data_IF_861826294417
#
_entry.id   IF_861826294417
#
_cell.length_a   1.000
_cell.length_b   1.000
_cell.length_c   1.000
_cell.angle_alpha   90.00
_cell.angle_beta   90.00
_cell.angle_gamma   90.00
#
_symmetry.space_group_name_H-M   'P 1'
#
loop_
_entity.id
_entity.type
_entity.pdbx_description
1 polymer ?
#
# COMPACT_ATOMS: atom_id res chain seq x y z
N UNK A 1 17.88 -18.05 35.28
CA UNK A 1 17.84 -16.84 34.20
C UNK A 1 16.80 -15.88 34.71
N UNK A 2 17.66 -14.32 34.23
CA UNK A 2 17.26 -13.44 34.66
C UNK A 2 17.13 -12.64 34.05
N UNK A 3 15.66 -11.78 33.85
CA UNK A 3 15.51 -10.38 32.77
C UNK A 3 16.19 -9.18 33.67
N UNK A 4 17.60 -9.30 33.19
CA UNK A 4 18.21 -7.49 33.47
C UNK A 4 19.53 -7.04 32.06
N UNK A 5 18.67 -7.67 30.95
CA UNK A 5 19.19 -7.26 29.84
C UNK A 5 18.88 -5.80 28.87
N UNK A 6 17.76 -5.47 29.36
CA UNK A 6 17.39 -4.08 28.77
C UNK A 6 17.72 -2.71 29.15
N UNK A 7 19.13 -2.66 29.96
CA UNK A 7 18.77 -1.33 30.40
C UNK A 7 20.02 0.03 29.95
N UNK A 8 20.77 -0.85 28.96
CA UNK A 8 21.97 0.05 28.46
C UNK A 8 22.53 0.04 27.22
N UNK A 9 21.67 1.02 26.66
CA UNK A 9 21.59 1.07 24.83
C UNK A 9 21.34 2.94 24.88
N UNK A 10 21.86 3.89 25.56
CA UNK A 10 21.56 4.93 25.92
C UNK A 10 22.94 5.57 26.85
N UNK A 11 23.89 5.36 25.94
CA UNK A 11 24.85 6.62 26.30
C UNK A 11 26.16 6.44 24.91
N UNK A 12 26.45 7.81 24.58
CA UNK A 12 27.26 8.19 23.47
C UNK A 12 26.81 8.82 22.26
N UNK A 13 26.44 9.97 21.52
CA UNK A 13 27.82 10.92 21.85
C UNK A 13 27.33 12.47 22.35
N UNK A 14 26.96 12.91 23.06
CA UNK A 14 27.15 14.35 23.44
C UNK A 14 28.93 15.06 22.96
N UNK A 15 29.27 15.63 21.98
CA UNK A 15 30.80 15.49 21.79
C UNK A 15 30.97 16.73 20.94
N UNK A 16 31.10 18.15 21.75
CA UNK A 16 31.36 19.62 20.86
C UNK A 16 32.06 19.49 19.66
N UNK A 17 32.79 20.89 19.06
CA UNK A 17 33.58 21.22 18.11
C UNK A 17 34.14 20.62 16.75
N UNK A 18 34.54 21.28 16.03
CA UNK A 18 34.84 21.44 14.26
C UNK A 18 34.63 20.72 13.72
N UNK A 19 34.92 21.51 12.21
CA UNK A 19 34.92 20.74 10.94
C UNK A 19 35.85 19.97 10.65
N UNK A 20 35.04 19.40 9.75
CA UNK A 20 36.03 18.24 9.38
C UNK A 20 35.30 16.77 8.66
N UNK A 21 35.63 16.64 7.36
CA UNK A 21 35.08 15.56 6.70
C UNK A 21 34.72 14.77 6.68
N UNK A 22 33.09 14.43 6.32
CA UNK A 22 32.51 13.16 6.69
C UNK A 22 32.34 12.60 5.43
N UNK A 23 33.85 11.60 4.80
CA UNK A 23 34.04 11.02 3.47
C UNK A 23 34.07 9.47 4.06
N UNK A 24 33.72 9.12 5.15
CA UNK A 24 34.13 7.87 5.58
C UNK A 24 32.93 7.07 6.66
N UNK A 25 31.76 7.35 6.02
CA UNK A 25 30.60 6.30 6.15
C UNK A 25 30.71 5.07 5.36
N UNK A 26 31.81 3.89 5.50
CA UNK A 26 31.38 2.58 5.48
C UNK A 26 30.45 1.75 5.62
N UNK A 27 29.70 0.71 4.98
CA UNK A 27 28.85 0.36 5.73
C UNK A 27 29.04 -1.10 6.51
N UNK A 28 28.85 -0.53 7.70
CA UNK A 28 28.90 -1.76 8.75
C UNK A 28 28.69 -1.47 9.81
N UNK A 29 27.35 -0.83 10.02
CA UNK A 29 26.95 -0.46 11.83
C UNK A 29 25.50 -0.93 11.46
N UNK A 30 25.27 -1.94 11.63
CA UNK A 30 24.05 -2.21 12.57
C UNK A 30 24.87 -3.99 12.72
N UNK A 31 24.96 -3.39 14.28
CA UNK A 31 25.51 -4.67 14.80
C UNK A 31 25.35 -6.08 14.62
N UNK A 32 26.28 -6.71 14.22
CA UNK A 32 26.75 -8.29 14.56
C UNK A 32 27.97 -8.04 14.83
N UNK A 33 28.68 -8.45 16.11
CA UNK A 33 29.93 -9.06 16.22
C UNK A 33 30.19 -10.09 16.53
N UNK A 34 30.94 -10.87 15.00
CA UNK A 34 31.56 -11.73 15.28
C UNK A 34 33.00 -11.66 14.60
N UNK A 35 34.29 -11.54 14.94
CA UNK A 35 35.38 -11.47 14.17
C UNK A 35 35.74 -13.05 13.93
N UNK A 36 36.37 -12.89 12.17
CA UNK A 36 36.33 -14.01 11.18
C UNK A 36 37.30 -15.54 12.31
N UNK A 37 36.23 -16.39 11.96
CA UNK A 37 37.35 -17.83 11.40
C UNK A 37 36.43 -18.39 10.76
N UNK A 38 37.32 -19.37 9.52
CA UNK A 38 36.63 -20.20 8.36
C UNK A 38 35.71 -21.11 9.23
N UNK A 39 33.76 -20.54 8.72
CA UNK A 39 32.82 -21.83 8.42
C UNK A 39 32.16 -20.58 7.92
N UNK A 40 31.68 -20.92 6.65
CA UNK A 40 30.27 -20.86 5.95
C UNK A 40 29.21 -21.50 6.96
N UNK A 41 28.51 -20.67 7.81
CA UNK A 41 27.14 -21.04 7.87
C UNK A 41 26.15 -20.04 7.66
N UNK A 42 25.49 -20.45 6.39
CA UNK A 42 25.15 -19.72 5.63
C UNK A 42 23.59 -19.85 6.77
N UNK A 43 23.38 -18.37 7.06
CA UNK A 43 22.33 -17.80 8.02
C UNK A 43 21.93 -16.99 7.08
N UNK A 44 20.98 -16.95 5.77
CA UNK A 44 20.56 -16.31 5.42
C UNK A 44 19.29 -15.24 6.34
N UNK A 45 19.82 -14.18 6.62
CA UNK A 45 19.09 -13.38 7.17
C UNK A 45 17.76 -13.14 6.28
N UNK A 46 16.74 -13.12 6.18
CA UNK A 46 15.56 -12.88 5.59
C UNK A 46 14.97 -11.47 5.12
N UNK A 47 15.70 -10.53 6.05
CA UNK A 47 15.16 -9.30 6.38
C UNK A 47 16.66 -8.55 6.52
N UNK A 48 16.93 -7.61 4.89
CA UNK A 48 17.69 -6.80 4.31
C UNK A 48 16.94 -5.58 4.33
N UNK A 49 17.20 -5.06 5.64
CA UNK A 49 16.79 -3.58 5.81
C UNK A 49 17.96 -2.83 5.44
N UNK A 50 17.83 -2.21 3.94
CA UNK A 50 18.82 -1.57 3.40
C UNK A 50 18.84 0.11 3.29
N UNK A 51 19.38 1.00 4.16
CA UNK A 51 19.25 2.26 4.85
C UNK A 51 20.33 3.36 4.16
N UNK A 52 19.58 4.49 3.14
CA UNK A 52 20.40 5.26 2.45
C UNK A 52 20.36 6.18 2.90
N UNK A 53 21.15 7.70 3.32
CA UNK A 53 21.05 8.78 3.78
C UNK A 53 21.88 10.15 2.35
N UNK A 54 21.38 11.31 1.88
CA UNK A 54 21.97 12.23 1.32
C UNK A 54 21.90 13.23 1.94
N UNK A 55 23.21 14.18 2.07
CA UNK A 55 23.52 14.95 2.64
C UNK A 55 22.95 16.37 1.98
N UNK A 56 22.51 17.04 0.90
CA UNK A 56 21.56 17.93 0.79
C UNK A 56 20.46 17.89 1.54
N UNK A 57 19.86 18.48 1.92
CA UNK A 57 18.17 18.96 2.51
C UNK A 57 17.30 17.69 3.11
N UNK A 58 18.15 17.12 3.93
CA UNK A 58 17.30 16.00 4.69
C UNK A 58 16.25 14.89 4.03
N UNK A 59 17.13 14.08 3.20
CA UNK A 59 16.79 12.95 3.01
C UNK A 59 17.34 11.99 4.42
N UNK A 60 16.48 11.76 4.85
CA UNK A 60 16.49 10.11 5.95
C UNK A 60 15.88 8.89 5.55
N UNK A 61 16.74 7.90 5.66
CA UNK A 61 16.27 6.58 5.25
C UNK A 61 15.55 5.99 4.81
N UNK A 62 15.97 5.19 3.39
CA UNK A 62 14.49 4.41 2.74
C UNK A 62 15.20 3.28 3.70
N UNK A 63 14.05 2.48 4.03
CA UNK A 63 14.30 0.66 4.55
C UNK A 63 13.50 -0.08 3.37
N UNK A 64 14.07 -0.85 2.82
CA UNK A 64 13.45 -1.63 1.69
C UNK A 64 12.97 -2.73 2.80
N UNK A 65 11.85 -3.69 2.46
CA UNK A 65 11.56 -4.82 2.53
C UNK A 65 12.08 -5.93 1.65
N UNK A 66 12.50 -7.04 1.51
CA UNK A 66 12.73 -8.21 0.26
C UNK A 66 11.10 -8.88 0.76
N UNK A 67 10.23 -8.67 1.03
CA UNK A 67 8.61 -8.69 1.17
C UNK A 67 8.00 -8.78 0.06
N UNK A 68 8.05 -7.85 -0.91
CA UNK A 68 7.64 -7.93 -1.85
C UNK A 68 7.78 -9.19 -2.95
N UNK A 69 9.17 -9.39 -3.49
CA UNK A 69 9.71 -10.45 -4.14
C UNK A 69 9.34 -11.77 -3.54
N UNK A 70 9.66 -11.99 -2.49
CA UNK A 70 9.77 -13.17 -1.86
C UNK A 70 7.62 -13.46 -1.43
N UNK A 71 7.17 -12.46 -1.41
CA UNK A 71 5.13 -12.47 -0.96
C UNK A 71 4.98 -12.51 -2.09
N UNK A 72 5.47 -11.73 -3.55
CA UNK A 72 4.70 -11.96 -4.66
C UNK A 72 4.41 -13.48 -4.80
N UNK A 73 3.48 -14.13 -5.00
CA UNK A 73 2.88 -15.70 -5.70
C UNK A 73 1.95 -14.88 -7.29
N UNK A 74 2.23 -15.49 -8.20
CA UNK A 74 1.05 -15.28 -9.64
C UNK A 74 -0.31 -15.01 -8.97
N UNK A 75 -0.68 -14.99 -8.02
CA UNK A 75 -1.83 -14.77 -7.56
C UNK A 75 -2.16 -13.60 -6.19
N UNK A 76 -0.84 -13.09 -6.01
CA UNK A 76 -0.83 -11.82 -5.38
C UNK A 76 -1.13 -10.12 -6.36
N UNK A 77 -2.31 -9.76 -5.44
CA UNK A 77 -2.53 -8.36 -5.96
C UNK A 77 -1.15 -7.53 -6.21
N UNK A 78 -0.96 -7.58 -7.47
CA UNK A 78 0.28 -6.89 -8.20
C UNK A 78 -0.10 -4.75 -7.33
N UNK A 79 -0.70 -4.67 -6.88
CA UNK A 79 -0.46 -3.37 -6.63
C UNK A 79 0.00 -2.85 -5.21
N UNK A 80 0.74 -1.92 -5.42
CA UNK A 80 1.42 -0.95 -4.22
C UNK A 80 0.58 0.44 -4.11
N UNK A 81 -0.04 0.51 -2.59
CA UNK A 81 -0.62 1.65 -1.73
C UNK A 81 0.19 2.35 -1.62
N UNK A 82 0.60 3.45 -2.21
CA UNK A 82 1.47 4.69 -1.46
C UNK A 82 0.80 5.98 -0.91
N UNK A 83 1.39 6.40 0.06
CA UNK A 83 0.61 7.25 0.62
C UNK A 83 1.87 8.46 1.63
N UNK A 84 1.59 9.50 1.94
CA UNK A 84 2.61 10.66 2.34
C UNK A 84 1.66 10.56 3.91
N UNK A 85 2.48 10.90 4.94
CA UNK A 85 1.98 11.37 6.21
C UNK A 85 2.91 12.01 7.57
N UNK A 86 2.85 13.30 7.93
CA UNK A 86 3.41 14.23 8.75
C UNK A 86 3.90 13.55 9.84
N UNK A 87 5.38 13.60 10.29
CA UNK A 87 5.69 13.26 11.49
C UNK A 87 5.24 13.93 12.70
N UNK A 88 4.96 13.70 13.94
CA UNK A 88 4.50 13.94 15.07
C UNK A 88 5.18 14.76 15.94
N UNK A 89 6.47 14.87 15.95
CA UNK A 89 7.15 15.44 16.67
C UNK A 89 7.74 16.94 16.36
N UNK A 90 8.56 17.74 16.56
CA UNK A 90 8.85 18.92 16.38
C UNK A 90 10.11 19.19 15.15
N UNK A 91 10.95 17.70 15.07
CA UNK A 91 11.87 17.47 13.51
C UNK A 91 10.82 18.12 12.13
N UNK A 92 9.48 18.21 12.21
CA UNK A 92 8.59 18.55 10.87
C UNK A 92 9.18 17.41 10.21
N UNK A 93 8.80 17.35 8.77
CA UNK A 93 8.57 16.57 7.78
C UNK A 93 7.43 15.05 7.51
N UNK A 94 7.73 14.44 6.41
CA UNK A 94 6.70 13.72 6.19
C UNK A 94 7.38 12.22 6.05
N UNK A 95 6.65 11.19 6.66
CA UNK A 95 7.13 9.58 6.17
C UNK A 95 6.10 9.27 5.26
N UNK A 96 6.69 8.87 4.12
CA UNK A 96 6.34 8.22 2.99
C UNK A 96 6.31 6.66 2.64
N UNK A 97 4.73 6.08 2.67
CA UNK A 97 4.76 4.54 3.01
C UNK A 97 4.08 3.98 1.69
N UNK A 98 4.77 3.22 1.56
CA UNK A 98 4.69 1.95 0.18
C UNK A 98 3.90 0.63 0.81
N UNK A 99 3.06 0.14 0.18
CA UNK A 99 2.79 -1.36 1.08
C UNK A 99 1.73 -1.73 0.47
N UNK A 100 1.60 -3.24 0.07
CA UNK A 100 1.01 -4.42 -0.75
C UNK A 100 0.17 -5.25 0.17
N UNK A 101 -0.58 -6.06 -0.33
CA UNK A 101 -1.20 -7.29 0.05
C UNK A 101 -0.48 -8.21 -0.72
N UNK A 102 -0.61 -9.41 0.24
CA UNK A 102 0.37 -10.36 -0.29
C UNK A 102 -1.00 -11.41 -0.52
N UNK A 103 -1.03 -12.23 -0.85
CA UNK A 103 -2.07 -13.88 -1.86
C UNK A 103 -2.80 -13.97 -0.40
N UNK A 104 -2.61 -13.86 0.75
CA UNK A 104 -3.70 -14.06 1.99
C UNK A 104 -4.43 -12.57 2.24
N UNK A 105 -4.52 -11.49 1.58
CA UNK A 105 -5.09 -10.33 1.86
C UNK A 105 -4.48 -9.65 3.03
N UNK A 106 -3.30 -9.68 3.64
CA UNK A 106 -2.15 -9.38 4.93
C UNK A 106 -1.85 -8.22 4.36
N UNK A 107 -1.45 -7.18 4.66
CA UNK A 107 -0.76 -5.81 4.18
C UNK A 107 0.76 -6.22 5.04
N UNK A 108 1.30 -5.91 4.07
CA UNK A 108 2.67 -6.05 4.36
C UNK A 108 3.69 -4.89 3.56
N UNK A 109 4.81 -3.67 4.20
CA UNK A 109 4.87 -2.31 4.40
C UNK A 109 6.41 -3.39 3.53
N UNK A 110 6.70 -2.40 2.25
CA UNK A 110 7.41 -2.58 1.15
C UNK A 110 8.60 -1.87 1.02
N UNK A 111 8.58 -0.26 1.63
CA UNK A 111 9.24 0.67 1.53
C UNK A 111 8.66 1.44 2.14
N UNK A 112 9.48 2.42 3.18
CA UNK A 112 9.39 3.50 4.07
C UNK A 112 10.16 4.76 3.80
N UNK A 113 10.43 5.84 3.68
CA UNK A 113 11.07 7.19 3.51
C UNK A 113 10.56 8.52 4.07
N UNK A 114 11.96 8.70 5.10
CA UNK A 114 11.52 10.23 5.77
C UNK A 114 12.34 11.50 4.76
N UNK A 115 11.24 12.06 4.38
CA UNK A 115 11.69 13.23 3.38
C UNK A 115 10.81 14.40 4.28
N UNK A 116 11.58 15.99 4.20
CA UNK A 116 11.62 16.96 4.71
C UNK A 116 10.14 18.01 4.09
N UNK A 117 9.49 17.46 3.29
CA UNK A 117 8.06 17.65 2.54
C UNK A 117 7.83 17.07 1.89
N UNK A 118 6.44 16.72 1.07
CA UNK A 118 5.80 16.40 -0.12
C UNK A 118 5.87 17.02 -0.95
N UNK A 119 6.45 16.75 -1.70
CA UNK A 119 6.91 17.48 -3.37
C UNK A 119 7.22 16.42 -4.34
N UNK A 120 7.55 16.86 -5.60
CA UNK A 120 7.87 15.99 -6.63
C UNK A 120 9.27 15.54 -6.42
N UNK A 121 10.34 16.39 -6.32
CA UNK A 121 11.39 15.84 -6.22
C UNK A 121 11.90 14.59 -5.00
N UNK A 122 11.20 14.77 -3.79
CA UNK A 122 11.36 13.55 -2.74
C UNK A 122 10.26 12.67 -3.15
N UNK A 123 9.08 12.71 -3.61
CA UNK A 123 8.20 11.73 -4.40
C UNK A 123 8.70 10.74 -5.20
N UNK A 124 10.07 11.45 -6.37
CA UNK A 124 10.47 11.01 -7.21
C UNK A 124 11.74 10.22 -6.96
N UNK A 125 12.51 10.79 -5.70
CA UNK A 125 13.72 10.35 -5.08
C UNK A 125 13.44 8.25 -4.67
N UNK A 126 12.27 8.65 -3.75
CA UNK A 126 11.03 7.77 -3.05
C UNK A 126 11.02 6.51 -3.96
N UNK A 127 10.51 6.62 -5.16
CA UNK A 127 9.68 6.00 -6.27
C UNK A 127 10.59 5.53 -7.35
N UNK A 128 11.97 6.31 -7.57
CA UNK A 128 12.97 5.93 -8.05
C UNK A 128 13.33 4.39 -7.72
N UNK A 129 13.57 4.73 -5.79
CA UNK A 129 14.58 4.38 -5.19
C UNK A 129 13.60 2.46 -4.84
N UNK A 130 12.08 3.08 -4.55
CA UNK A 130 11.13 1.63 -4.36
C UNK A 130 11.05 1.05 -5.71
N UNK A 131 10.63 1.48 -6.86
CA UNK A 131 10.26 1.01 -8.33
C UNK A 131 12.11 -0.25 -9.32
N UNK A 132 13.22 0.45 -8.54
CA UNK A 132 14.66 -0.38 -8.53
C UNK A 132 14.36 -1.44 -8.75
N UNK A 133 13.55 -1.78 -6.84
CA UNK A 133 14.04 -2.86 -6.67
C UNK A 133 12.83 -3.65 -5.89
N UNK A 134 11.69 -3.40 -6.91
CA UNK A 134 10.20 -4.38 -6.97
C UNK A 134 10.45 -5.09 -8.49
N UNK A 135 10.27 -6.45 -7.99
CA UNK A 135 10.39 -6.93 -9.61
C UNK A 135 9.37 -7.97 -8.62
N UNK A 136 8.42 -8.36 -10.01
CA UNK A 136 7.98 -7.67 -11.10
C UNK A 136 8.09 -6.62 -10.56
N UNK A 137 7.61 -5.62 -11.74
CA UNK A 137 7.12 -3.73 -11.79
C UNK A 137 5.59 -4.06 -11.26
N UNK A 138 5.63 -2.91 -10.79
CA UNK A 138 3.99 -3.24 -10.37
C UNK A 138 2.54 -2.83 -10.99
N UNK A 139 2.03 -4.12 -11.33
CA UNK A 139 0.54 -3.83 -12.05
C UNK A 139 0.17 -2.37 -12.17
N UNK A 140 0.02 -1.68 -11.02
CA UNK A 140 -0.71 -0.42 -10.56
C UNK A 140 -0.20 0.02 -9.45
N UNK A 141 -0.51 1.56 -9.13
CA UNK A 141 0.20 2.35 -8.08
C UNK A 141 -1.47 2.60 -7.81
N UNK A 142 -1.80 2.85 -6.39
CA UNK A 142 -3.09 3.31 -5.69
C UNK A 142 -2.63 4.73 -5.04
N UNK A 143 -3.32 5.88 -4.72
CA UNK A 143 -2.57 6.90 -3.96
C UNK A 143 -3.73 7.80 -3.74
N UNK A 144 -3.70 8.82 -2.67
CA UNK A 144 -4.18 10.22 -2.53
C UNK A 144 -3.83 11.26 -3.83
N UNK A 145 -4.86 12.00 -4.47
CA UNK A 145 -4.77 12.89 -5.20
C UNK A 145 -3.28 13.89 -4.60
N UNK A 146 -2.35 13.54 -5.20
CA UNK A 146 -1.08 14.59 -4.10
C UNK A 146 -0.51 14.98 -5.79
N UNK A 147 -0.36 16.43 -5.55
CA UNK A 147 -0.06 17.07 -7.10
C UNK A 147 1.74 16.33 -7.51
N UNK A 148 2.58 16.34 -6.51
CA UNK A 148 3.58 15.89 -6.14
C UNK A 148 3.91 14.81 -6.98
N UNK A 149 3.08 13.76 -6.19
CA UNK A 149 3.26 11.85 -6.14
C UNK A 149 2.74 12.60 -7.96
N UNK A 150 1.51 12.88 -8.15
CA UNK A 150 0.77 12.38 -9.99
C UNK A 150 2.40 12.53 -10.76
N UNK A 151 3.10 14.13 -10.61
CA UNK A 151 4.03 14.33 -11.27
C UNK A 151 5.31 13.37 -11.44
N UNK A 152 5.90 13.00 -9.76
CA UNK A 152 6.89 11.81 -10.04
C UNK A 152 6.73 10.87 -10.37
N UNK A 153 5.02 10.21 -10.66
CA UNK A 153 4.84 9.13 -10.69
C UNK A 153 5.18 9.06 -12.35
N UNK A 154 4.63 10.09 -13.05
CA UNK A 154 4.62 10.20 -15.23
C UNK A 154 6.36 10.27 -15.45
N UNK A 155 7.29 11.17 -14.49
CA UNK A 155 8.87 10.63 -14.52
C UNK A 155 9.15 9.23 -14.32
N UNK A 156 9.00 8.48 -12.99
CA UNK A 156 9.57 7.66 -12.35
C UNK A 156 8.74 6.30 -13.19
N UNK A 157 7.83 6.34 -13.41
CA UNK A 157 6.52 5.13 -14.09
C UNK A 157 5.72 5.69 -14.98
N UNK A 158 6.49 6.26 -16.08
CA UNK A 158 5.16 6.19 -17.08
C UNK A 158 4.20 4.99 -17.66
N UNK A 159 4.62 3.91 -17.90
CA UNK A 159 4.03 2.76 -17.85
C UNK A 159 3.35 1.86 -16.64
N UNK A 160 3.06 2.52 -15.78
CA UNK A 160 2.72 1.98 -14.50
C UNK A 160 1.69 2.87 -14.25
N UNK A 161 0.23 1.92 -14.44
CA UNK A 161 -1.28 2.95 -14.05
C UNK A 161 -1.07 3.61 -12.94
N UNK A 162 -1.33 4.89 -12.60
CA UNK A 162 -1.29 5.34 -11.34
C UNK A 162 -2.93 5.65 -11.17
N UNK A 163 -3.62 4.88 -9.98
CA UNK A 163 -5.18 5.68 -9.47
C UNK A 163 -5.07 6.32 -8.73
N UNK A 164 -6.19 7.35 -8.55
CA UNK A 164 -7.03 7.78 -7.59
C UNK A 164 -7.51 7.10 -6.51
N UNK A 165 -6.90 7.54 -4.96
CA UNK A 165 -7.97 6.27 -4.08
C UNK A 165 -9.53 7.27 -4.09
N UNK A 166 -10.50 6.55 -4.52
CA UNK A 166 -11.78 7.17 -4.56
C UNK A 166 -12.32 8.12 -3.84
N UNK A 167 -11.63 7.14 -2.30
CA UNK A 167 -12.22 7.51 -0.43
C UNK A 167 -12.31 9.29 -0.39
N UNK A 168 -10.56 9.69 -0.58
CA UNK A 168 -9.91 10.79 -1.02
C UNK A 168 -10.44 11.60 -1.85
N UNK A 169 -11.22 11.22 -3.24
CA UNK A 169 -11.64 11.68 -3.89
C UNK A 169 -12.98 11.90 -3.72
N UNK A 170 -13.83 11.53 -3.18
CA UNK A 170 -15.19 11.77 -2.38
C UNK A 170 -15.21 13.15 -1.23
N UNK A 171 -13.84 12.84 -0.66
CA UNK A 171 -13.95 13.74 0.51
C UNK A 171 -13.65 15.17 -0.57
N UNK A 172 -13.13 15.36 -1.47
CA UNK A 172 -12.75 16.50 -2.14
C UNK A 172 -14.22 16.73 -3.03
N UNK A 173 -14.84 15.88 -3.20
CA UNK A 173 -15.77 16.42 -4.24
C UNK A 173 -17.24 16.62 -3.12
N UNK A 174 -17.23 15.73 -2.21
CA UNK A 174 -18.16 16.51 -0.70
C UNK A 174 -17.72 17.86 -0.09
N UNK A 175 -16.51 17.70 -0.15
CA UNK A 175 -16.57 19.52 0.58
C UNK A 175 -16.88 20.39 -0.55
N UNK A 176 -16.83 20.43 -2.02
CA UNK A 176 -17.43 21.30 -2.64
C UNK A 176 -19.15 21.20 -2.99
N UNK A 177 -19.47 19.92 -3.01
CA UNK A 177 -20.76 19.82 -3.02
C UNK A 177 -21.87 19.42 -2.42
N UNK A 178 -21.30 19.25 -0.75
CA UNK A 178 -21.81 19.07 0.35
C UNK A 178 -23.61 17.96 0.13
N UNK A 179 -22.93 17.08 -0.63
CA UNK A 179 -24.74 16.35 -1.14
C UNK A 179 -24.05 14.82 -0.78
N UNK A 180 -24.56 13.81 0.26
CA UNK A 180 -24.67 12.59 0.57
C UNK A 180 -24.89 11.80 -0.43
N UNK A 181 -26.05 12.24 -1.35
CA UNK A 181 -27.12 11.64 -2.70
C UNK A 181 -25.96 11.88 -4.03
N UNK A 182 -25.31 12.55 -4.16
CA UNK A 182 -24.43 12.84 -4.96
C UNK A 182 -22.96 12.02 -4.67
N UNK A 183 -22.92 12.00 -3.69
CA UNK A 183 -21.73 10.81 -3.14
C UNK A 183 -21.73 9.47 -3.22
N UNK A 184 -22.91 9.47 -2.78
CA UNK A 184 -23.21 7.62 -3.23
C UNK A 184 -23.59 7.51 -4.46
N UNK A 185 -24.22 8.17 -5.71
CA UNK A 185 -23.97 8.01 -6.78
C UNK A 185 -22.71 8.21 -7.52
N UNK A 186 -21.55 8.60 -7.03
CA UNK A 186 -20.65 9.00 -7.55
C UNK A 186 -19.77 7.55 -7.47
N UNK A 187 -20.42 6.80 -5.81
CA UNK A 187 -19.76 5.83 -5.65
C UNK A 187 -20.00 4.43 -6.52
N UNK A 188 -21.79 4.38 -6.76
CA UNK A 188 -22.38 3.27 -7.76
C UNK A 188 -21.48 3.35 -9.03
N UNK A 189 -21.18 4.89 -9.51
CA UNK A 189 -20.59 5.32 -10.59
C UNK A 189 -19.36 4.76 -10.83
N UNK A 190 -18.14 4.89 -9.61
CA UNK A 190 -16.74 4.26 -9.62
C UNK A 190 -16.79 2.89 -9.82
N UNK A 191 -17.90 2.44 -9.18
CA UNK A 191 -17.84 0.67 -8.73
C UNK A 191 -18.56 -0.18 -10.49
N UNK A 192 -19.02 1.00 -10.78
CA UNK A 192 -19.89 0.58 -12.37
C UNK A 192 -18.79 -0.86 -12.72
N UNK A 193 -19.15 -1.87 -13.58
CA UNK A 193 -18.17 -2.30 -14.40
C UNK A 193 -17.97 -2.81 -15.72
N UNK A 194 -19.07 -2.08 -16.48
CA UNK A 194 -19.39 -1.85 -17.94
C UNK A 194 -19.47 -0.54 -18.05
N UNK A 195 -19.05 0.05 -19.42
CA UNK A 195 -19.30 1.46 -19.83
C UNK A 195 -20.59 1.57 -19.80
N UNK A 196 -21.60 0.76 -19.99
CA UNK A 196 -23.12 0.86 -20.16
C UNK A 196 -23.78 1.07 -19.17
N UNK A 197 -23.22 0.83 -17.86
CA UNK A 197 -23.73 0.69 -16.38
C UNK A 197 -22.99 2.20 -15.81
N UNK A 198 -21.72 2.28 -16.74
CA UNK A 198 -21.13 4.05 -16.08
C UNK A 198 -21.97 4.79 -16.79
N UNK A 199 -22.30 4.94 -17.60
CA UNK A 199 -23.26 5.89 -18.26
C UNK A 199 -24.40 6.20 -17.84
N UNK A 200 -25.15 4.88 -17.50
CA UNK A 200 -26.83 5.32 -16.64
C UNK A 200 -26.16 6.00 -15.53
N UNK A 201 -25.32 5.66 -14.73
CA UNK A 201 -24.84 6.24 -13.58
C UNK A 201 -24.63 7.63 -13.48
N UNK A 202 -23.82 7.93 -14.81
CA UNK A 202 -23.29 9.24 -14.93
C UNK A 202 -24.34 10.76 -14.97
N UNK A 203 -25.22 9.92 -15.52
CA UNK A 203 -26.58 10.48 -16.23
C UNK A 203 -27.59 11.02 -15.24
N UNK A 204 -28.24 9.79 -14.15
CA UNK A 204 -28.35 10.08 -12.89
C UNK A 204 -27.66 11.02 -12.07
N UNK A 205 -26.53 11.35 -11.87
CA UNK A 205 -25.84 12.54 -11.70
C UNK A 205 -25.79 13.72 -12.33
N UNK A 206 -25.78 13.91 -13.39
CA UNK A 206 -26.40 14.93 -14.36
C UNK A 206 -27.26 15.33 -14.17
N UNK A 207 -28.31 14.63 -14.17
CA UNK A 207 -29.68 14.92 -13.82
C UNK A 207 -30.06 16.11 -12.71
N UNK A 208 -29.06 15.67 -11.67
CA UNK A 208 -29.01 15.80 -10.21
C UNK A 208 -28.39 17.55 -9.95
N UNK A 209 -27.25 17.29 -10.82
CA UNK A 209 -25.80 18.06 -10.63
C UNK A 209 -25.23 17.98 -11.65
N UNK A 210 -25.39 19.13 -12.84
CA UNK A 210 -24.43 18.56 -14.04
C UNK A 210 -23.11 19.37 -14.06
N UNK A 211 -22.65 20.07 -12.63
CA UNK A 211 -21.60 20.62 -12.35
C UNK A 211 -20.97 19.80 -11.81
N UNK A 212 -21.32 18.57 -10.85
CA UNK A 212 -20.92 17.75 -10.54
C UNK A 212 -20.37 16.41 -11.14
N UNK A 213 -21.17 16.22 -12.43
CA UNK A 213 -20.87 15.25 -13.32
C UNK A 213 -19.58 15.99 -14.13
N UNK A 214 -19.50 16.92 -14.12
CA UNK A 214 -18.64 17.19 -15.21
C UNK A 214 -17.65 17.43 -14.09
N UNK A 215 -16.96 18.01 -13.12
CA UNK A 215 -16.28 18.01 -12.11
C UNK A 215 -15.55 16.11 -12.00
N UNK A 216 -16.56 14.88 -12.02
CA UNK A 216 -16.30 13.84 -11.82
C UNK A 216 -15.62 13.38 -13.40
N UNK A 217 -15.96 14.02 -14.45
CA UNK A 217 -15.41 13.56 -15.61
C UNK A 217 -13.85 14.49 -16.03
N UNK A 218 -13.76 15.66 -15.64
CA UNK A 218 -12.33 16.44 -15.46
C UNK A 218 -11.03 16.11 -14.31
N UNK A 219 -12.11 14.91 -13.48
CA UNK A 219 -10.54 14.40 -13.03
C UNK A 219 -9.66 13.58 -13.61
N UNK A 220 -10.72 12.73 -14.97
CA UNK A 220 -10.06 12.18 -15.57
C UNK A 220 -11.10 10.20 -15.59
N UNK A 221 -11.72 9.97 -15.80
CA UNK A 221 -12.71 8.62 -15.39
C UNK A 221 -11.66 7.11 -15.40
N UNK A 222 -10.58 7.26 -16.19
CA UNK A 222 -9.24 6.13 -16.11
C UNK A 222 -8.90 6.19 -14.74
N UNK A 223 -8.44 7.30 -13.85
CA UNK A 223 -8.24 7.28 -12.89
C UNK A 223 -8.91 6.72 -11.77
N UNK A 224 -9.76 6.24 -11.63
CA UNK A 224 -10.48 6.21 -10.47
C UNK A 224 -11.93 5.34 -10.99
N UNK A 225 -12.21 5.28 -12.22
CA UNK A 225 -13.41 4.51 -12.37
C UNK A 225 -12.63 2.67 -13.03
N UNK A 226 -13.92 1.95 -12.70
CA UNK A 226 -13.90 0.59 -12.79
C UNK A 226 -13.60 0.41 -14.11
N UNK A 227 -15.12 0.76 -14.65
CA UNK A 227 -15.40 0.77 -16.19
C UNK A 227 -14.55 1.02 -16.83
N UNK A 228 -13.35 2.18 -17.03
CA UNK A 228 -12.84 2.86 -17.85
C UNK A 228 -11.18 2.66 -17.34
N UNK A 229 -11.10 1.51 -16.51
CA UNK A 229 -9.70 1.15 -15.60
C UNK A 229 -8.86 0.58 -16.88
N UNK A 230 -7.93 1.15 -17.25
CA UNK A 230 -6.93 0.54 -18.32
C UNK A 230 -6.09 -0.94 -17.56
N UNK A 231 -6.13 -1.45 -16.49
CA UNK A 231 -5.74 -2.63 -16.18
C UNK A 231 -7.09 -2.99 -15.37
N UNK A 232 -7.11 -4.48 -14.43
CA UNK A 232 -7.64 -5.33 -13.84
C UNK A 232 -7.60 -4.74 -12.61
N UNK A 233 -8.53 -4.35 -11.90
CA UNK A 233 -8.54 -3.36 -10.21
C UNK A 233 -9.01 -4.36 -9.34
N UNK A 234 -9.94 -5.14 -9.69
CA UNK A 234 -10.52 -6.83 -8.67
C UNK A 234 -11.96 -5.58 -7.96
N UNK A 235 -12.11 -4.53 -8.26
CA UNK A 235 -12.92 -3.87 -7.30
C UNK A 235 -12.12 -2.98 -6.20
N UNK A 236 -10.95 -2.57 -6.30
CA UNK A 236 -9.91 -2.00 -5.85
C UNK A 236 -10.13 -0.46 -5.89
N UNK A 237 -10.93 0.49 -5.24
CA UNK A 237 -10.89 1.97 -5.66
C UNK A 237 -10.29 2.66 -4.81
N UNK A 238 -9.91 2.09 -3.43
CA UNK A 238 -9.16 3.00 -2.34
C UNK A 238 -7.60 2.47 -1.90
N UNK A 239 -6.86 3.30 -1.16
CA UNK A 239 -5.98 3.16 -0.74
C UNK A 239 -5.90 2.62 0.55
N UNK A 240 -6.87 2.30 0.91
CA UNK A 240 -7.44 1.72 2.45
C UNK A 240 -5.87 0.68 3.57
N UNK A 241 -5.04 -0.02 1.95
CA UNK A 241 -3.92 -0.45 2.86
C UNK A 241 -2.83 0.12 3.71
N UNK A 242 -2.83 1.13 3.00
CA UNK A 242 -1.54 2.59 3.24
C UNK A 242 -2.14 3.31 4.26
N UNK A 243 -3.24 3.50 4.16
CA UNK A 243 -4.22 4.22 5.53
C UNK A 243 -4.50 3.26 6.72
N UNK A 244 -4.74 2.28 6.59
CA UNK A 244 -4.49 1.23 7.90
C UNK A 244 -2.65 1.29 8.69
N UNK A 245 -1.78 1.35 7.10
CA UNK A 245 -0.37 1.10 7.85
C UNK A 245 -0.31 2.50 8.49
N UNK A 246 -0.41 3.76 7.91
CA UNK A 246 -0.58 4.85 8.86
C UNK A 246 -0.62 5.41 10.02
N UNK A 247 -2.55 4.71 10.29
CA UNK A 247 -2.70 4.27 11.48
C UNK A 247 -1.72 3.85 12.10
N UNK A 248 -1.86 2.08 11.79
CA UNK A 248 -0.52 1.66 12.70
C UNK A 248 0.40 2.27 13.75
N UNK A 249 1.08 2.70 12.27
CA UNK A 249 2.46 3.80 12.50
C UNK A 249 2.11 5.34 13.34
N UNK A 250 1.02 5.34 13.72
CA UNK A 250 1.09 6.79 14.41
C UNK A 250 1.86 6.74 15.80
N UNK A 251 1.86 5.76 16.76
CA UNK A 251 2.82 6.35 17.66
C UNK A 251 4.09 5.95 17.83
N UNK A 252 4.73 4.79 16.54
CA UNK A 252 5.92 5.05 15.84
C UNK A 252 6.62 6.30 15.53
N UNK A 253 5.55 7.33 14.81
CA UNK A 253 5.75 8.35 14.13
C UNK A 253 5.93 9.67 15.06
N UNK A 254 5.83 9.14 16.31
CA UNK A 254 5.76 10.17 17.18
C UNK A 254 7.36 9.89 18.10
N UNK A 255 8.14 9.19 17.53
CA UNK A 255 9.48 8.61 19.04
C UNK A 255 10.56 9.57 17.57
N UNK A 256 11.72 10.17 18.38
CA UNK A 256 12.63 10.17 17.88
C UNK A 256 12.95 9.54 16.07
N UNK A 257 13.79 10.02 15.16
CA UNK A 257 13.72 9.24 13.80
C UNK A 257 14.30 8.30 13.95
N UNK A 258 15.86 7.50 14.61
CA UNK A 258 16.06 6.60 14.61
C UNK A 258 15.43 5.58 15.12
N UNK A 259 14.66 5.75 16.04
CA UNK A 259 13.46 5.11 16.85
C UNK A 259 12.47 4.67 15.94
N UNK A 260 11.94 5.67 15.28
CA UNK A 260 10.73 5.99 14.86
C UNK A 260 11.28 4.69 13.45
N UNK A 261 12.46 4.56 12.28
CA UNK A 261 13.10 3.64 11.46
C UNK A 261 13.03 2.14 12.12
N UNK A 262 13.47 2.12 13.38
CA UNK A 262 14.13 0.65 14.32
C UNK A 262 12.28 0.04 14.34
N UNK A 263 11.57 1.67 14.88
CA UNK A 263 9.66 1.42 15.39
C UNK A 263 9.34 0.50 14.34
N UNK A 264 9.64 1.14 13.09
CA UNK A 264 8.78 0.52 11.30
C UNK A 264 9.25 -0.89 11.30
N UNK A 265 10.59 -1.00 11.44
CA UNK A 265 11.85 -2.17 11.55
C UNK A 265 10.99 -3.65 12.13
N UNK A 266 11.06 -2.94 13.45
CA UNK A 266 10.24 -3.77 14.37
C UNK A 266 9.03 -4.32 14.17
N UNK A 267 8.44 -3.57 13.38
CA UNK A 267 6.79 -3.81 13.34
C UNK A 267 7.00 -4.65 12.35
N UNK A 268 7.71 -4.33 11.11
CA UNK A 268 7.69 -5.32 9.62
C UNK A 268 8.34 -6.54 9.82
N UNK A 269 9.11 -6.76 10.90
CA UNK A 269 9.55 -7.98 11.23
C UNK A 269 9.06 -8.67 12.02
N UNK A 270 7.98 -8.05 12.79
CA UNK A 270 7.37 -9.20 13.33
C UNK A 270 5.99 -9.68 13.12
N UNK A 271 5.23 -8.68 11.60
CA UNK A 271 4.25 -8.98 11.07
C UNK A 271 4.89 -10.13 9.98
N UNK A 272 6.00 -10.03 9.33
CA UNK A 272 6.81 -11.29 8.65
C UNK A 272 6.69 -12.49 9.52
N UNK A 273 7.11 -12.93 10.44
CA UNK A 273 7.19 -13.76 11.50
C UNK A 273 5.74 -14.38 11.75
N UNK A 274 4.60 -13.22 12.05
CA UNK A 274 3.62 -13.74 12.29
C UNK A 274 3.25 -14.45 11.39
N UNK A 275 3.17 -13.91 9.80
CA UNK A 275 2.73 -14.63 8.27
C UNK A 275 3.48 -15.74 8.26
N UNK A 276 4.69 -15.80 8.23
CA UNK A 276 5.70 -17.04 8.50
C UNK A 276 4.69 -18.10 9.17
N UNK A 277 4.75 -17.82 10.09
CA UNK A 277 4.27 -19.00 11.22
C UNK A 277 2.56 -19.57 10.69
N UNK A 278 1.92 -18.60 9.96
CA UNK A 278 0.68 -18.81 10.03
C UNK A 278 0.58 -19.95 8.43
N UNK A 279 1.99 -19.51 7.70
CA UNK A 279 2.13 -20.46 6.20
C UNK A 279 2.27 -21.93 6.12
N UNK A 280 3.15 -22.11 7.68
CA UNK A 280 3.12 -23.39 8.34
C UNK A 280 1.47 -24.01 8.50
N UNK A 281 0.76 -23.67 8.62
CA UNK A 281 -0.55 -24.05 9.05
C UNK A 281 -1.28 -23.88 7.41
N UNK A 282 -1.26 -23.76 6.67
CA UNK A 282 -1.53 -23.37 5.30
C UNK A 282 -2.02 -24.83 4.42
N UNK A 283 -3.06 -25.27 4.36
CA UNK A 283 -3.91 -26.08 3.21
C UNK A 283 -3.23 -26.24 2.07
N UNK A 284 -3.70 -27.43 0.73
CA UNK A 284 -3.89 -26.78 -0.49
C UNK A 284 -4.36 -25.59 -0.95
N UNK A 285 -5.13 -24.77 -0.46
CA UNK A 285 -5.50 -23.58 -0.66
C UNK A 285 -5.44 -23.00 0.86
N UNK A 286 -4.91 -21.66 0.12
CA UNK A 286 -4.69 -20.00 1.79
C UNK A 286 -5.98 -19.92 2.23
N UNK A 287 -5.92 -19.65 3.58
CA UNK A 287 -7.02 -19.21 4.16
C UNK A 287 -8.21 -18.58 3.92
N UNK A 288 -7.59 -17.03 3.36
CA UNK A 288 -8.10 -15.99 2.54
C UNK A 288 -9.26 -17.09 1.29
N UNK A 289 -8.48 -17.15 0.24
CA UNK A 289 -9.17 -18.22 -0.67
C UNK A 289 -10.01 -19.28 -0.31
N UNK A 290 -9.76 -20.42 0.64
CA UNK A 290 -10.89 -21.31 1.33
C UNK A 290 -12.09 -20.32 1.97
N UNK A 291 -11.91 -19.28 2.65
CA UNK A 291 -12.73 -18.22 3.41
C UNK A 291 -13.41 -18.17 1.87
N UNK A 292 -13.13 -17.80 0.74
CA UNK A 292 -13.76 -17.24 -0.46
C UNK A 292 -14.79 -18.39 -1.34
N UNK A 293 -13.76 -19.39 -1.69
CA UNK A 293 -14.25 -20.68 -2.19
C UNK A 293 -15.92 -20.89 -0.98
N UNK A 294 -15.43 -20.75 0.27
CA UNK A 294 -16.90 -21.50 0.99
C UNK A 294 -18.35 -20.34 1.06
N UNK A 295 -17.49 -18.99 1.28
CA UNK A 295 -18.80 -18.01 0.87
C UNK A 295 -19.32 -18.20 -0.24
N UNK A 296 -18.72 -18.10 -1.65
CA UNK A 296 -19.12 -18.33 -2.84
C UNK A 296 -19.72 -19.93 -2.91
N UNK A 297 -19.84 -21.13 -2.48
CA UNK A 297 -20.46 -21.95 -2.66
C UNK A 297 -21.37 -21.98 -1.42
N UNK A 298 -21.60 -21.19 -0.29
CA UNK A 298 -22.40 -20.91 0.71
C UNK A 298 -23.97 -20.18 -0.04
N UNK A 299 -23.09 -19.08 -1.10
CA UNK A 299 -24.21 -18.40 -2.26
C UNK A 299 -24.66 -19.50 -3.43
N UNK A 300 -23.89 -19.89 -3.37
CA UNK A 300 -24.12 -21.19 -4.61
C UNK A 300 -25.15 -22.02 -4.36
N UNK A 301 -25.39 -22.32 -3.08
CA UNK A 301 -26.14 -23.16 -2.79
C UNK A 301 -27.77 -23.03 -3.18
N UNK A 302 -27.93 -21.41 -3.08
CA UNK A 302 -28.76 -20.94 -3.43
C UNK A 302 -29.63 -20.38 -5.21
N UNK A 303 -28.19 -21.28 -5.93
CA UNK A 303 -28.36 -21.51 -7.45
C UNK A 303 -28.93 -22.87 -7.89
N UNK A 304 -29.94 -22.95 -8.89
CA UNK A 304 -30.22 -24.11 -9.37
C UNK A 304 -29.45 -24.18 -10.79
N UNK A 305 -28.84 -24.84 -11.38
CA UNK A 305 -27.86 -25.08 -12.59
C UNK A 305 -28.38 -25.77 -13.32
N UNK A 306 -29.25 -25.49 -14.53
CA UNK A 306 -30.12 -26.08 -15.56
C UNK A 306 -29.00 -26.10 -17.06
N UNK A 307 -28.83 -27.46 -17.34
CA UNK A 307 -27.68 -27.81 -18.63
C UNK A 307 -28.70 -26.98 -19.50
N UNK A 308 -28.37 -26.43 -20.37
CA UNK A 308 -29.32 -25.99 -21.69
C UNK A 308 -28.35 -25.99 -22.77
N UNK A 309 -27.23 -26.57 -22.85
CA UNK A 309 -26.57 -27.54 -24.20
C UNK A 309 -25.34 -27.88 -23.73
N UNK A 310 -24.22 -28.70 -23.70
CA UNK A 310 -22.61 -29.45 -23.72
C UNK A 310 -22.19 -28.68 -23.75
N UNK A 311 -22.16 -27.40 -23.84
CA UNK A 311 -21.35 -26.28 -23.28
C UNK A 311 -22.36 -24.74 -22.69
N UNK A 312 -23.02 -24.78 -22.33
CA UNK A 312 -23.96 -23.51 -21.63
C UNK A 312 -25.04 -23.87 -20.95
N UNK A 313 -24.31 -23.51 -19.48
CA UNK A 313 -25.41 -23.76 -18.48
C UNK A 313 -26.30 -22.32 -17.99
N UNK A 314 -27.61 -22.81 -17.39
CA UNK A 314 -28.27 -21.79 -17.45
C UNK A 314 -28.26 -21.48 -15.64
N UNK A 315 -27.87 -20.76 -14.76
CA UNK A 315 -27.47 -20.46 -13.66
C UNK A 315 -28.95 -19.66 -13.05
N UNK A 316 -29.78 -20.24 -12.38
CA UNK A 316 -31.01 -19.57 -11.92
C UNK A 316 -31.09 -19.68 -10.36
N UNK A 317 -30.87 -17.77 -10.16
CA UNK A 317 -30.71 -17.97 -8.12
C UNK A 317 -32.00 -17.93 -7.87
N UNK A 318 -32.20 -19.05 -6.95
CA UNK A 318 -33.52 -18.94 -5.90
C UNK A 318 -33.76 -17.21 -4.86
N UNK A 319 -34.39 -16.79 -5.29
CA UNK A 319 -34.96 -15.20 -4.77
C UNK A 319 -35.84 -15.13 -3.93
N UNK A 320 -35.84 -16.43 -3.37
CA UNK A 320 -37.02 -16.42 -2.30
C UNK A 320 -36.44 -16.52 -0.65
N UNK A 321 -35.21 -16.09 -0.64
CA UNK A 321 -34.75 -15.74 0.74
C UNK A 321 -33.91 -14.22 1.09
N UNK A 322 -34.78 -13.39 1.57
CA UNK A 322 -34.04 -11.84 2.27
C UNK A 322 -33.02 -10.95 2.01
N UNK A 323 -33.29 -10.23 1.49
CA UNK A 323 -32.56 -8.57 1.23
C UNK A 323 -31.54 -8.68 2.93
N UNK A 324 -30.55 -9.10 2.42
CA UNK A 324 -29.53 -8.54 3.27
C UNK A 324 -28.66 -7.08 3.18
N UNK A 325 -29.61 -6.12 4.18
CA UNK A 325 -28.79 -4.59 3.88
C UNK A 325 -27.50 -4.91 4.27
#
# INVERSE_FOLDING_TARGET
MNMRGLHNICSVAIGKTGLGCISSLKPSHAFWLMENDDEQQQTSSFFEGSYYASKSDIILAVAKFNLFEKGYKPYSERRISVDGTFMKKSVGGALLVACFRNGNNEIQITGVGLVSVENEDNWTWFLKFLLSHLQPTPAFVISDRDKGLMKAMQTTAPGVPHFFCFRHLMENFNKKYKSKMLKNLAWILARSRTTGQYQKAIANITILDSSASAWLEDVGRDKWSTAYSPCPRYNTLTSNNVEAVNSVLKGIRSLPVIECFMGIERYAACKWVENVSKVKAWGVLIPYASHKVDELMNTAKWGEIDESSSSCFIVAIRSDVGIFR
#
